data_IF_281174767992
#
_entry.id   IF_281174767992
#
_cell.length_a   1.000
_cell.length_b   1.000
_cell.length_c   1.000
_cell.angle_alpha   90.00
_cell.angle_beta   90.00
_cell.angle_gamma   90.00
#
_symmetry.space_group_name_H-M   'P 1'
#
loop_
_entity.id
_entity.type
_entity.pdbx_description
1 polymer ?
#
# COMPACT_ATOMS: atom_id res chain seq x y z
N UNK A 1 -17.09 -25.69 2.33
CA UNK A 1 -17.48 -25.34 1.14
C UNK A 1 -17.21 -24.34 0.37
N UNK A 2 -16.01 -24.16 0.06
CA UNK A 2 -15.62 -23.09 -1.19
C UNK A 2 -16.00 -22.94 -1.85
N UNK A 3 -16.69 -22.06 -2.55
CA UNK A 3 -17.64 -21.65 -3.72
C UNK A 3 -16.69 -21.79 -4.63
N UNK A 4 -17.32 -22.61 -6.21
CA UNK A 4 -16.25 -22.96 -6.90
C UNK A 4 -15.29 -21.38 -7.38
N UNK A 5 -14.12 -21.34 -7.32
CA UNK A 5 -13.19 -19.80 -7.00
C UNK A 5 -13.46 -19.32 -9.20
N UNK A 6 -14.26 -18.82 -9.53
CA UNK A 6 -14.76 -18.28 -10.69
C UNK A 6 -13.76 -17.18 -11.48
N UNK A 7 -12.95 -17.63 -12.38
CA UNK A 7 -12.43 -16.89 -13.30
C UNK A 7 -12.48 -15.83 -13.60
N UNK A 8 -12.70 -14.41 -13.76
CA UNK A 8 -13.12 -13.20 -14.67
C UNK A 8 -13.36 -13.16 -15.80
N UNK A 9 -13.99 -12.52 -16.90
CA UNK A 9 -13.72 -12.03 -17.71
C UNK A 9 -12.47 -11.84 -18.47
N UNK A 10 -12.04 -11.22 -17.97
CA UNK A 10 -10.61 -10.79 -18.33
C UNK A 10 -9.66 -12.52 -18.25
N UNK A 11 -9.48 -12.95 -17.29
CA UNK A 11 -8.80 -13.91 -16.81
C UNK A 11 -9.37 -15.04 -18.03
N UNK A 12 -10.18 -15.45 -18.18
CA UNK A 12 -10.84 -16.24 -19.55
C UNK A 12 -9.94 -15.84 -20.86
N UNK A 13 -10.46 -14.57 -21.49
CA UNK A 13 -9.61 -13.54 -22.28
C UNK A 13 -8.54 -13.82 -22.70
N UNK A 14 -7.70 -13.82 -21.58
CA UNK A 14 -6.35 -14.12 -21.30
C UNK A 14 -5.62 -15.01 -22.00
N UNK A 15 -6.72 -16.14 -21.09
CA UNK A 15 -6.12 -17.82 -21.28
C UNK A 15 -6.50 -18.29 -22.78
N UNK A 16 -7.44 -18.13 -23.28
CA UNK A 16 -7.96 -17.92 -24.88
C UNK A 16 -6.94 -17.68 -25.41
N UNK A 17 -6.55 -16.35 -25.25
CA UNK A 17 -5.34 -15.42 -26.10
C UNK A 17 -3.99 -16.26 -26.62
N UNK A 18 -3.46 -16.21 -24.93
CA UNK A 18 -2.31 -17.53 -24.63
C UNK A 18 -2.35 -19.03 -25.41
N UNK A 19 -3.46 -19.22 -24.95
CA UNK A 19 -3.45 -20.79 -25.79
C UNK A 19 -3.64 -20.84 -27.44
N UNK A 20 -4.15 -19.26 -27.86
CA UNK A 20 -3.92 -19.99 -29.39
C UNK A 20 -2.77 -19.22 -29.87
N UNK A 21 -2.00 -18.50 -29.00
CA UNK A 21 -0.63 -18.28 -29.36
C UNK A 21 0.78 -19.70 -28.76
N UNK A 22 0.20 -20.43 -28.34
CA UNK A 22 1.01 -21.71 -27.91
C UNK A 22 0.40 -22.89 -28.90
N UNK A 23 -0.18 -22.19 -30.24
CA UNK A 23 -0.93 -23.36 -31.13
C UNK A 23 -2.19 -23.67 -31.28
N UNK A 24 -3.10 -23.23 -30.00
CA UNK A 24 -4.25 -23.70 -30.02
C UNK A 24 -4.86 -25.20 -29.31
N UNK A 25 -4.06 -25.90 -29.09
CA UNK A 25 -4.31 -27.49 -28.23
C UNK A 25 -3.24 -27.52 -27.05
N UNK A 26 -3.67 -26.42 -26.24
CA UNK A 26 -2.83 -26.40 -25.39
C UNK A 26 -3.65 -25.72 -24.07
N UNK A 27 -4.68 -26.49 -24.03
CA UNK A 27 -5.11 -26.61 -22.40
C UNK A 27 -4.48 -26.11 -20.84
N UNK A 28 -3.55 -26.53 -20.95
CA UNK A 28 -2.65 -26.36 -19.81
C UNK A 28 -1.89 -24.80 -19.77
N UNK A 29 -1.93 -24.17 -20.91
CA UNK A 29 -1.26 -22.84 -21.28
C UNK A 29 -2.44 -21.51 -20.88
N UNK A 30 -3.63 -22.23 -21.48
CA UNK A 30 -5.01 -21.32 -21.00
C UNK A 30 -5.35 -21.53 -19.25
N UNK A 31 -5.22 -22.70 -18.89
CA UNK A 31 -5.28 -22.67 -17.56
C UNK A 31 -4.40 -22.03 -16.87
N UNK A 32 -3.00 -21.98 -16.95
CA UNK A 32 -1.93 -21.35 -16.27
C UNK A 32 -2.26 -19.94 -16.23
N UNK A 33 -2.34 -19.14 -17.37
CA UNK A 33 -2.51 -17.75 -17.94
C UNK A 33 -3.94 -17.34 -17.07
N UNK A 34 -4.79 -18.28 -16.98
CA UNK A 34 -5.93 -18.00 -16.39
C UNK A 34 -5.60 -17.79 -14.83
N UNK A 35 -4.66 -18.68 -14.07
CA UNK A 35 -4.54 -18.45 -13.02
C UNK A 35 -3.78 -16.98 -12.64
N UNK A 36 -2.78 -17.01 -13.17
CA UNK A 36 -1.26 -15.72 -12.90
C UNK A 36 -2.24 -14.96 -13.07
N UNK A 37 -3.52 -14.76 -14.28
CA UNK A 37 -4.23 -13.48 -13.74
C UNK A 37 -4.89 -13.18 -12.90
N UNK A 38 -5.58 -14.22 -12.34
CA UNK A 38 -6.36 -14.09 -11.32
C UNK A 38 -5.29 -13.94 -10.13
N UNK A 39 -4.40 -14.56 -9.80
CA UNK A 39 -3.21 -14.39 -8.90
C UNK A 39 -3.25 -12.83 -9.06
N UNK A 40 -2.63 -12.04 -9.94
CA UNK A 40 -2.59 -10.94 -9.96
C UNK A 40 -3.92 -10.22 -9.55
N UNK A 41 -4.85 -10.09 -9.67
CA UNK A 41 -6.12 -9.54 -9.25
C UNK A 41 -6.62 -9.68 -8.07
N UNK A 42 -5.58 -10.97 -7.39
CA UNK A 42 -5.98 -11.15 -5.88
C UNK A 42 -4.15 -10.81 -5.17
N UNK A 43 -3.67 -9.80 -5.76
CA UNK A 43 -2.55 -8.86 -4.93
C UNK A 43 -1.18 -9.81 -5.32
N UNK A 44 -1.26 -10.84 -5.65
CA UNK A 44 -0.10 -12.17 -5.95
C UNK A 44 0.37 -11.38 -7.16
N UNK A 45 1.86 -11.77 -7.00
CA UNK A 45 2.60 -11.52 -8.30
C UNK A 45 2.98 -12.84 -9.15
N UNK A 46 2.63 -13.74 -8.69
CA UNK A 46 2.79 -14.81 -9.39
C UNK A 46 2.06 -16.22 -8.47
N UNK A 47 1.82 -17.52 -9.35
CA UNK A 47 0.50 -18.37 -8.94
C UNK A 47 2.07 -19.42 -8.78
N UNK A 48 2.04 -20.70 -8.08
CA UNK A 48 2.64 -22.09 -7.55
C UNK A 48 2.12 -23.11 -8.61
N UNK A 49 2.94 -23.47 -9.50
CA UNK A 49 2.55 -24.40 -10.04
C UNK A 49 1.71 -25.74 -9.30
N UNK A 50 2.09 -25.94 -8.10
CA UNK A 50 1.44 -26.39 -7.28
C UNK A 50 0.35 -26.20 -6.89
N UNK A 51 -0.05 -24.80 -6.93
CA UNK A 51 -1.66 -24.63 -6.50
C UNK A 51 -2.46 -24.63 -7.82
N UNK A 52 -1.56 -24.84 -8.75
CA UNK A 52 -2.76 -24.80 -10.03
C UNK A 52 -2.90 -26.50 -9.95
N UNK A 53 -1.66 -27.40 -9.51
CA UNK A 53 -1.93 -28.72 -9.55
C UNK A 53 -3.17 -28.85 -8.83
N UNK A 54 -2.82 -28.26 -7.46
CA UNK A 54 -4.41 -28.82 -6.46
C UNK A 54 -5.53 -28.90 -6.50
N UNK A 55 -5.44 -27.99 -8.06
CA UNK A 55 -7.24 -27.49 -8.41
C UNK A 55 -8.16 -28.55 -8.88
N UNK A 56 -9.38 -28.64 -8.70
CA UNK A 56 -9.65 -29.55 -9.22
C UNK A 56 -10.07 -29.90 -10.70
N UNK A 57 -9.87 -31.08 -11.55
CA UNK A 57 -9.82 -31.51 -12.71
C UNK A 57 -8.19 -30.64 -13.79
N UNK A 58 -7.46 -30.66 -12.50
CA UNK A 58 -5.85 -29.97 -13.10
C UNK A 58 -5.17 -31.19 -13.48
N UNK A 59 -3.96 -31.03 -14.58
CA UNK A 59 -3.54 -32.07 -14.61
C UNK A 59 -2.36 -31.80 -13.66
N UNK A 60 -1.46 -33.09 -13.54
CA UNK A 60 -0.44 -33.46 -12.41
C UNK A 60 0.82 -32.27 -12.62
N UNK A 61 1.97 -31.94 -11.36
CA UNK A 61 2.61 -31.15 -11.38
C UNK A 61 3.65 -31.66 -12.59
N UNK A 62 3.64 -32.31 -12.50
CA UNK A 62 5.02 -33.17 -13.90
C UNK A 62 4.54 -32.82 -15.03
N UNK A 63 2.82 -32.77 -15.54
CA UNK A 63 2.68 -32.81 -16.66
C UNK A 63 2.83 -31.36 -17.06
N UNK A 64 2.12 -30.61 -15.94
CA UNK A 64 1.89 -29.10 -16.03
C UNK A 64 3.43 -28.69 -16.03
N UNK A 65 4.34 -28.74 -16.12
CA UNK A 65 5.80 -28.30 -16.20
C UNK A 65 5.95 -28.66 -17.46
N UNK A 66 6.25 -29.68 -17.82
CA UNK A 66 6.51 -30.21 -19.45
C UNK A 66 5.82 -30.19 -20.41
N UNK A 67 4.55 -29.65 -19.95
CA UNK A 67 3.41 -28.76 -21.45
C UNK A 67 3.60 -27.55 -21.30
N UNK A 68 4.07 -26.40 -20.30
CA UNK A 68 4.46 -25.06 -20.34
C UNK A 68 5.22 -25.18 -20.84
N UNK A 69 6.57 -25.93 -20.30
CA UNK A 69 8.04 -25.38 -21.27
C UNK A 69 8.09 -26.18 -22.35
N UNK A 70 7.20 -26.82 -22.85
CA UNK A 70 7.17 -26.73 -24.41
C UNK A 70 6.51 -26.02 -25.49
N UNK A 71 5.09 -24.90 -24.98
CA UNK A 71 4.39 -24.50 -25.67
C UNK A 71 4.42 -23.24 -25.83
N UNK A 72 5.76 -22.84 -26.23
CA UNK A 72 6.20 -21.70 -26.81
C UNK A 72 5.68 -20.50 -25.66
N UNK A 73 4.66 -20.23 -25.06
CA UNK A 73 4.14 -18.78 -24.48
C UNK A 73 4.76 -18.99 -22.98
N UNK A 74 5.21 -19.58 -22.64
CA UNK A 74 6.09 -19.61 -21.20
C UNK A 74 7.65 -20.09 -21.94
N UNK A 75 8.33 -18.83 -20.92
CA UNK A 75 9.45 -19.18 -21.17
C UNK A 75 10.15 -19.35 -19.99
N UNK A 76 11.70 -19.50 -19.43
CA UNK A 76 12.60 -19.36 -18.70
C UNK A 76 12.76 -17.99 -18.19
N UNK A 77 13.23 -17.45 -16.95
CA UNK A 77 13.86 -16.26 -16.39
C UNK A 77 15.01 -15.79 -17.46
N UNK A 78 14.69 -14.42 -17.84
CA UNK A 78 15.53 -13.87 -19.16
C UNK A 78 15.02 -13.93 -20.40
N UNK A 79 13.85 -15.14 -20.56
CA UNK A 79 13.44 -15.29 -22.07
C UNK A 79 12.01 -14.19 -22.47
N UNK A 80 11.97 -14.10 -23.76
CA UNK A 80 10.71 -12.57 -24.14
C UNK A 80 9.76 -13.94 -24.96
N UNK A 81 8.79 -14.27 -23.43
CA UNK A 81 7.46 -15.08 -23.73
C UNK A 81 6.25 -14.49 -22.43
N UNK A 82 5.11 -14.45 -23.16
CA UNK A 82 4.19 -13.95 -22.41
C UNK A 82 4.52 -14.10 -20.63
N UNK A 83 4.73 -15.52 -20.39
CA UNK A 83 4.50 -16.24 -19.38
C UNK A 83 6.33 -16.35 -19.04
N UNK A 84 6.64 -16.28 -17.83
CA UNK A 84 7.40 -17.08 -17.29
C UNK A 84 7.68 -17.67 -16.27
N UNK A 85 7.89 -18.94 -16.09
CA UNK A 85 8.36 -20.39 -15.20
C UNK A 85 9.72 -20.40 -14.84
N UNK A 86 9.62 -19.45 -13.60
CA UNK A 86 10.98 -19.78 -12.75
C UNK A 86 11.56 -21.43 -12.18
N UNK A 87 12.67 -21.36 -11.40
CA UNK A 87 13.10 -22.75 -11.34
C UNK A 87 12.07 -23.37 -9.80
N UNK A 88 12.12 -22.10 -9.10
CA UNK A 88 11.07 -22.91 -7.89
C UNK A 88 9.20 -23.00 -8.24
N UNK A 89 9.26 -23.13 -9.62
CA UNK A 89 8.23 -23.71 -10.00
C UNK A 89 6.49 -22.43 -9.91
N UNK A 90 7.31 -20.98 -10.09
CA UNK A 90 6.64 -19.91 -9.92
C UNK A 90 6.25 -19.49 -11.45
N UNK A 91 5.24 -19.28 -11.46
CA UNK A 91 4.30 -18.83 -13.01
C UNK A 91 4.20 -17.39 -12.49
N UNK A 92 4.50 -16.17 -13.96
CA UNK A 92 4.50 -15.02 -13.62
C UNK A 92 4.02 -14.63 -15.13
N UNK A 93 3.46 -13.38 -15.04
CA UNK A 93 3.04 -12.93 -15.92
C UNK A 93 4.44 -12.06 -16.35
N UNK A 94 4.84 -12.16 -17.29
CA UNK A 94 6.51 -11.49 -17.64
C UNK A 94 6.36 -10.23 -17.36
N UNK A 95 5.83 -9.32 -17.26
CA UNK A 95 6.03 -7.91 -17.02
C UNK A 95 6.05 -7.70 -15.61
N UNK A 96 5.52 -8.63 -14.36
CA UNK A 96 5.81 -8.71 -13.33
C UNK A 96 6.66 -9.41 -12.63
N UNK A 97 7.09 -10.36 -13.47
CA UNK A 97 8.76 -10.76 -13.46
C UNK A 97 10.05 -9.97 -13.50
N UNK A 98 9.51 -9.10 -14.67
CA UNK A 98 10.66 -8.09 -15.29
C UNK A 98 10.66 -7.17 -13.82
N UNK A 99 9.54 -6.50 -13.44
CA UNK A 99 9.19 -5.21 -12.32
C UNK A 99 10.09 -5.89 -11.30
N UNK A 100 9.77 -7.50 -10.89
CA UNK A 100 10.59 -8.25 -9.36
C UNK A 100 12.25 -8.07 -9.86
N UNK A 101 12.50 -8.87 -10.91
CA UNK A 101 13.99 -8.59 -11.16
C UNK A 101 14.84 -7.27 -11.10
N UNK A 102 14.07 -6.46 -11.71
CA UNK A 102 14.61 -4.77 -11.80
C UNK A 102 14.82 -4.30 -10.39
N UNK A 103 13.31 -4.51 -9.93
CA UNK A 103 13.59 -3.81 -8.74
C UNK A 103 14.70 -4.44 -7.27
N UNK A 104 14.84 -5.97 -7.26
CA UNK A 104 15.43 -6.63 -6.58
C UNK A 104 17.05 -5.86 -6.65
N UNK A 105 17.62 -5.76 -8.35
CA UNK A 105 19.09 -5.58 -8.26
C UNK A 105 18.93 -4.10 -8.46
N UNK A 106 17.73 -3.22 -8.21
CA UNK A 106 18.22 -1.64 -8.47
C UNK A 106 18.37 -1.50 -7.03
N UNK A 107 17.75 -2.10 -5.69
CA UNK A 107 17.91 -2.46 -3.75
C UNK A 107 18.87 -3.07 -3.83
N UNK A 108 19.44 -4.10 -4.45
CA UNK A 108 20.86 -4.72 -3.92
C UNK A 108 22.07 -3.42 -4.53
N UNK A 109 21.90 -2.72 -5.72
CA UNK A 109 22.68 -1.80 -5.70
C UNK A 109 23.14 -0.52 -5.35
N UNK A 110 22.06 -0.61 -4.82
CA UNK A 110 22.57 0.90 -3.74
C UNK A 110 22.51 0.40 -2.11
N UNK A 111 21.91 -0.88 -2.21
CA UNK A 111 22.28 -1.15 -0.59
C UNK A 111 23.73 -1.25 -0.18
N UNK A 112 24.34 -1.66 -1.53
CA UNK A 112 26.25 -2.18 -1.02
C UNK A 112 26.74 -1.10 -0.98
N UNK A 113 26.74 0.07 -0.71
CA UNK A 113 27.47 1.26 0.39
C UNK A 113 27.72 1.13 1.15
N UNK A 114 28.76 0.43 1.76
CA UNK A 114 28.39 0.29 3.46
C UNK A 114 28.75 1.81 4.27
N UNK A 115 27.59 2.16 5.31
CA UNK A 115 27.62 3.26 5.74
C UNK A 115 28.71 3.04 7.22
N UNK A 116 28.86 3.70 8.09
CA UNK A 116 30.19 3.31 8.95
C UNK A 116 28.61 3.87 10.11
N UNK A 117 28.14 2.99 11.19
CA UNK A 117 27.34 2.78 11.97
C UNK A 117 27.55 4.15 12.70
N UNK A 118 26.65 4.83 13.11
CA UNK A 118 26.31 6.51 14.33
C UNK A 118 26.65 5.08 15.39
N UNK A 119 27.53 5.84 15.77
CA UNK A 119 27.96 4.85 17.35
C UNK A 119 27.40 5.66 18.53
N UNK A 120 26.84 5.36 19.36
CA UNK A 120 26.48 6.31 20.43
C UNK A 120 24.73 6.80 20.44
N UNK A 121 23.88 6.39 19.62
CA UNK A 121 22.36 7.16 19.43
C UNK A 121 21.91 6.16 20.31
N UNK A 122 20.78 6.53 21.29
CA UNK A 122 20.13 5.55 22.19
C UNK A 122 18.47 5.53 21.08
N UNK A 123 18.21 6.83 20.53
CA UNK A 123 16.91 6.84 20.49
C UNK A 123 17.26 6.24 18.59
N UNK A 124 16.02 5.81 18.54
CA UNK A 124 15.81 4.62 17.22
C UNK A 124 15.12 5.47 16.25
N UNK A 125 14.73 6.73 16.13
CA UNK A 125 14.49 7.73 15.53
C UNK A 125 15.74 8.63 14.66
N UNK A 126 16.58 8.96 15.45
CA UNK A 126 18.32 9.55 15.05
C UNK A 126 18.51 8.66 14.72
N UNK A 127 18.93 7.56 15.22
CA UNK A 127 19.43 6.27 14.52
C UNK A 127 18.77 5.99 13.20
N UNK A 128 17.51 5.97 12.92
CA UNK A 128 17.16 5.85 11.70
C UNK A 128 17.58 6.92 10.83
N UNK A 129 17.72 8.74 10.96
CA UNK A 129 17.99 9.61 10.35
C UNK A 129 19.71 9.54 10.29
N UNK A 130 20.35 9.06 10.91
CA UNK A 130 21.81 8.92 10.71
C UNK A 130 21.87 7.97 9.46
N UNK A 131 21.24 6.96 9.84
CA UNK A 131 21.39 5.52 8.43
C UNK A 131 20.44 5.99 7.15
N UNK A 132 19.84 6.84 7.15
CA UNK A 132 19.13 7.69 5.76
C UNK A 132 20.11 8.28 5.40
N UNK A 133 20.94 9.43 5.98
CA UNK A 133 22.00 10.23 5.68
C UNK A 133 23.22 9.60 4.94
N UNK A 134 23.46 8.56 5.72
CA UNK A 134 25.15 8.34 5.48
C UNK A 134 25.19 6.43 3.95
N UNK A 135 23.61 6.13 3.94
CA UNK A 135 23.42 5.43 2.86
C UNK A 135 22.71 5.65 1.98
N UNK A 136 22.92 4.52 0.78
CA UNK A 136 22.04 5.08 -0.45
C UNK A 136 20.73 4.72 -0.35
N UNK A 137 20.30 3.75 0.07
CA UNK A 137 19.16 2.98 0.26
C UNK A 137 19.03 3.18 1.93
N UNK A 138 17.39 3.18 2.13
CA UNK A 138 17.17 2.95 3.74
C UNK A 138 15.93 3.15 3.82
N UNK A 139 15.39 1.56 4.64
CA UNK A 139 13.91 1.76 4.90
C UNK A 139 13.58 1.95 6.50
N UNK A 140 12.69 2.82 6.68
CA UNK A 140 12.21 2.78 8.34
C UNK A 140 11.05 2.54 8.55
N UNK A 141 10.66 1.42 9.34
CA UNK A 141 9.48 0.88 9.46
C UNK A 141 8.77 0.74 10.60
N UNK A 142 7.64 1.55 11.00
CA UNK A 142 7.02 1.67 12.59
C UNK A 142 5.48 1.73 12.56
N UNK A 143 5.17 1.07 13.16
CA UNK A 143 3.72 1.71 13.30
C UNK A 143 2.69 2.67 13.26
N UNK A 144 1.60 2.92 13.54
CA UNK A 144 0.87 4.26 13.33
C UNK A 144 1.60 5.10 14.89
N UNK A 145 1.99 6.08 15.06
CA UNK A 145 2.60 6.89 16.32
C UNK A 145 3.71 6.89 16.58
N UNK A 146 4.66 5.99 15.77
CA UNK A 146 6.24 5.56 16.41
C UNK A 146 7.11 6.60 15.80
N UNK A 147 6.38 7.92 15.16
CA UNK A 147 7.10 9.34 14.67
C UNK A 147 7.55 8.95 13.55
N UNK A 148 7.24 8.19 12.37
CA UNK A 148 7.39 8.43 11.10
C UNK A 148 7.80 9.34 10.43
N UNK A 149 6.72 10.25 10.49
CA UNK A 149 6.88 11.52 10.01
C UNK A 149 8.13 12.96 10.67
N UNK A 150 7.97 12.32 12.05
CA UNK A 150 9.32 13.30 12.80
C UNK A 150 10.04 12.74 12.37
N UNK A 151 10.64 11.32 12.25
CA UNK A 151 12.06 10.97 11.79
C UNK A 151 12.31 11.57 10.50
N UNK A 152 11.06 11.86 9.61
CA UNK A 152 11.49 12.75 8.22
C UNK A 152 12.38 13.66 8.28
N UNK A 153 11.29 15.20 9.52
CA UNK A 153 11.74 16.16 9.84
C UNK A 153 13.52 16.22 10.56
N UNK A 154 13.82 15.41 11.10
CA UNK A 154 15.05 15.08 11.39
C UNK A 154 16.14 14.32 10.56
N UNK A 155 15.72 13.47 9.56
CA UNK A 155 16.47 13.26 8.24
C UNK A 155 16.85 14.54 7.94
N UNK A 156 16.01 15.66 7.04
CA UNK A 156 15.91 17.08 6.74
C UNK A 156 16.74 17.79 7.47
N UNK A 157 16.44 17.79 8.66
CA UNK A 157 17.66 18.57 9.72
C UNK A 157 19.13 18.35 9.61
N UNK A 158 19.25 16.96 9.16
CA UNK A 158 20.51 16.28 9.05
C UNK A 158 21.19 15.96 8.00
N UNK A 159 20.17 16.07 6.63
CA UNK A 159 20.87 16.27 5.58
C UNK A 159 21.17 17.87 5.13
N UNK A 160 20.65 18.89 6.03
CA UNK A 160 20.67 20.56 5.53
C UNK A 160 22.03 20.61 6.24
N UNK A 161 22.30 20.07 7.49
CA UNK A 161 23.65 20.40 8.04
C UNK A 161 24.83 19.97 7.82
N UNK A 162 24.76 19.49 6.44
CA UNK A 162 26.02 18.49 5.70
C UNK A 162 26.90 19.84 5.29
N UNK A 163 28.44 19.71 4.40
CA UNK A 163 28.82 20.35 3.89
C UNK A 163 28.24 20.74 2.48
N UNK A 164 27.20 21.69 2.23
CA UNK A 164 27.03 21.43 0.52
C UNK A 164 25.68 21.08 1.08
N UNK A 165 25.01 21.00 1.91
CA UNK A 165 23.15 20.29 2.15
C UNK A 165 22.26 21.27 2.21
N UNK A 166 22.89 22.30 1.88
CA UNK A 166 21.96 23.84 1.42
C UNK A 166 21.28 23.01 -0.08
N UNK A 167 22.61 22.94 -1.35
CA UNK A 167 22.06 22.54 -2.02
C UNK A 167 21.35 21.51 -2.52
N UNK A 168 21.54 20.51 -1.83
CA UNK A 168 20.54 18.97 -2.18
C UNK A 168 19.26 19.38 -3.17
N UNK A 169 19.00 18.68 -3.64
CA UNK A 169 17.81 18.71 -4.24
C UNK A 169 17.03 17.44 -3.86
N UNK A 170 16.16 17.80 -3.01
CA UNK A 170 15.28 16.89 -2.11
C UNK A 170 14.31 16.64 -2.74
N UNK A 171 13.25 15.17 -3.09
CA UNK A 171 12.33 15.10 -3.53
C UNK A 171 11.62 14.45 -2.18
N UNK A 172 10.00 14.76 -1.71
CA UNK A 172 9.67 14.43 -0.78
C UNK A 172 7.90 13.79 -1.44
N UNK A 173 7.89 12.51 -1.42
CA UNK A 173 6.64 11.76 -2.44
C UNK A 173 5.85 10.88 -1.30
N UNK A 174 4.54 10.69 -1.43
CA UNK A 174 3.26 9.48 -1.43
C UNK A 174 2.74 9.14 -1.84
N UNK A 175 1.93 8.30 -2.01
CA UNK A 175 1.52 7.16 -2.75
C UNK A 175 -0.15 7.78 -2.91
N UNK A 176 -0.37 8.81 -1.65
CA UNK A 176 -1.85 9.61 -2.22
C UNK A 176 -1.51 10.89 -2.13
N UNK A 177 -1.87 11.69 -2.33
CA UNK A 177 -2.32 13.42 -2.08
C UNK A 177 -2.66 13.81 -0.62
N UNK A 178 -3.43 12.87 0.20
CA UNK A 178 -3.77 12.96 1.42
C UNK A 178 -2.66 12.96 2.18
N UNK A 179 -1.69 11.71 1.93
CA UNK A 179 -0.71 11.41 2.84
C UNK A 179 0.79 12.86 2.07
N UNK A 180 0.68 13.15 0.97
CA UNK A 180 1.39 14.37 0.35
C UNK A 180 1.19 15.19 0.97
N UNK A 181 -0.10 15.80 1.45
CA UNK A 181 -0.25 17.14 1.68
C UNK A 181 0.13 17.06 3.50
N UNK A 182 -0.19 15.78 4.30
CA UNK A 182 0.16 15.89 5.64
C UNK A 182 1.71 15.70 5.84
N UNK A 183 2.39 15.34 4.57
CA UNK A 183 3.86 15.42 4.85
C UNK A 183 4.38 16.32 4.73
N UNK A 184 4.05 17.31 3.95
CA UNK A 184 4.11 18.97 3.31
C UNK A 184 3.70 19.61 4.92
N UNK A 185 2.22 19.31 5.16
CA UNK A 185 2.35 20.36 6.80
C UNK A 185 3.22 19.72 8.09
N UNK A 186 3.81 18.66 7.60
CA UNK A 186 4.80 18.10 9.11
C UNK A 186 6.11 18.83 9.33
N UNK A 187 6.31 19.38 7.84
CA UNK A 187 8.04 19.59 7.23
C UNK A 187 8.04 20.90 7.45
N UNK A 188 6.98 21.67 7.02
CA UNK A 188 6.59 23.24 6.95
C UNK A 188 7.80 24.11 7.75
N UNK A 189 7.82 23.59 9.36
CA UNK A 189 8.81 24.24 10.21
C UNK A 189 10.01 24.40 9.83
N UNK A 190 10.73 22.89 9.10
CA UNK A 190 11.75 22.80 8.26
C UNK A 190 12.40 23.30 7.24
N UNK A 191 11.01 23.61 5.78
CA UNK A 191 11.61 24.29 5.27
C UNK A 191 10.28 24.61 4.25
N UNK A 192 9.72 25.69 4.32
CA UNK A 192 8.57 26.46 4.23
C UNK A 192 8.37 26.08 2.34
N UNK A 193 9.38 25.93 1.50
CA UNK A 193 9.23 25.71 0.26
C UNK A 193 9.28 24.67 -0.14
N UNK A 194 9.24 24.07 1.19
CA UNK A 194 9.75 22.01 0.50
C UNK A 194 8.48 21.43 0.26
N UNK A 195 7.17 21.02 -0.64
CA UNK A 195 6.19 20.13 -0.84
C UNK A 195 6.89 19.12 -0.96
N UNK A 196 5.94 18.01 -0.53
CA UNK A 196 5.23 16.53 -0.94
C UNK A 196 4.65 16.32 -2.15
N UNK A 197 4.74 15.97 -2.81
CA UNK A 197 4.10 15.58 -3.78
C UNK A 197 3.24 13.82 -4.03
N UNK A 198 2.31 13.52 -4.98
CA UNK A 198 2.33 11.63 -5.10
C UNK A 198 3.33 11.39 -6.23
N UNK A 199 3.48 10.12 -6.20
CA UNK A 199 4.93 9.18 -6.26
C UNK A 199 4.50 9.42 -8.29
N UNK A 200 3.30 9.64 -8.65
CA UNK A 200 2.56 9.68 -10.30
C UNK A 200 3.31 11.32 -10.45
N UNK A 201 2.93 11.98 -9.40
CA UNK A 201 3.57 13.50 -9.94
C UNK A 201 4.82 13.90 -10.08
N UNK A 202 5.48 13.27 -9.12
CA UNK A 202 7.07 13.23 -8.82
C UNK A 202 7.42 12.71 -10.80
N UNK A 203 7.14 11.44 -11.01
CA UNK A 203 7.46 10.73 -11.71
C UNK A 203 6.97 11.19 -12.94
N UNK A 204 6.27 12.40 -13.07
CA UNK A 204 5.73 12.37 -13.91
C UNK A 204 4.73 12.08 -15.34
N UNK A 205 3.31 11.63 -15.00
CA UNK A 205 2.31 11.21 -15.30
C UNK A 205 1.93 11.28 -16.57
N UNK A 206 2.02 10.24 -17.46
CA UNK A 206 1.18 10.59 -19.01
C UNK A 206 0.34 9.64 -18.92
N UNK A 207 -0.96 11.10 -19.61
CA UNK A 207 -2.63 10.55 -19.67
C UNK A 207 -2.58 9.33 -20.32
N UNK A 208 -3.45 8.34 -20.37
CA UNK A 208 -3.69 7.05 -21.25
C UNK A 208 -2.39 6.11 -21.23
N UNK A 209 -0.98 6.53 -20.59
CA UNK A 209 0.09 5.06 -20.77
C UNK A 209 -0.11 4.74 -19.08
N UNK A 210 0.59 3.30 -18.86
CA UNK A 210 1.60 2.97 -18.21
C UNK A 210 2.75 3.66 -17.60
N UNK A 211 3.56 4.26 -18.14
CA UNK A 211 4.52 5.03 -18.49
C UNK A 211 5.03 6.07 -17.96
N UNK A 212 5.96 6.80 -17.42
CA UNK A 212 6.37 8.35 -16.87
C UNK A 212 7.08 8.87 -17.46
N UNK A 213 7.08 9.94 -17.49
CA UNK A 213 7.97 10.84 -18.23
C UNK A 213 9.62 11.14 -17.51
N UNK A 214 9.71 10.57 -16.30
CA UNK A 214 10.79 10.09 -15.73
C UNK A 214 10.99 8.51 -15.91
N UNK A 215 12.65 7.87 -15.93
CA UNK A 215 12.34 6.69 -16.04
C UNK A 215 14.07 6.37 -15.84
N UNK A 216 14.69 5.49 -16.25
CA UNK A 216 16.02 5.22 -16.00
C UNK A 216 17.06 5.90 -17.41
N UNK A 217 16.21 6.37 -18.71
CA UNK A 217 16.79 7.21 -19.62
C UNK A 217 16.47 8.79 -19.29
N UNK A 218 15.61 9.05 -18.40
CA UNK A 218 15.32 10.17 -17.99
C UNK A 218 15.15 10.65 -16.56
N UNK A 219 16.11 10.30 -15.45
CA UNK A 219 16.02 10.37 -14.75
C UNK A 219 15.92 11.28 -13.73
N UNK A 220 15.25 11.61 -12.56
CA UNK A 220 15.07 12.86 -11.68
C UNK A 220 15.76 13.49 -11.39
N UNK A 221 15.71 14.78 -11.53
CA UNK A 221 16.80 15.93 -10.72
C UNK A 221 16.58 15.96 -9.21
N UNK A 222 17.24 15.05 -8.41
CA UNK A 222 17.21 14.80 -7.09
C UNK A 222 18.50 14.42 -6.73
N UNK A 223 19.08 14.46 -5.82
CA UNK A 223 19.86 14.09 -4.44
C UNK A 223 19.52 13.24 -3.37
N UNK A 224 18.13 12.87 -3.09
CA UNK A 224 17.71 12.65 -1.84
C UNK A 224 15.94 12.63 -2.16
N UNK A 225 15.60 11.42 -2.30
CA UNK A 225 14.55 10.90 -2.45
C UNK A 225 13.89 10.44 -1.34
N UNK A 226 12.81 10.98 -0.82
CA UNK A 226 12.11 10.46 0.37
C UNK A 226 10.66 10.32 0.19
N UNK A 227 9.89 8.73 0.15
CA UNK A 227 8.87 8.09 -0.15
C UNK A 227 7.75 7.98 1.59
N UNK A 228 6.76 8.24 1.76
CA UNK A 228 6.26 8.34 3.01
C UNK A 228 5.45 7.46 2.73
N UNK A 229 4.79 6.27 3.46
CA UNK A 229 3.46 5.72 3.34
C UNK A 229 3.94 4.59 1.99
N UNK A 230 4.87 4.59 2.30
CA UNK A 230 5.59 3.08 1.15
C UNK A 230 4.98 1.70 1.32
N UNK A 231 4.19 1.78 2.30
CA UNK A 231 3.16 0.24 2.67
C UNK A 231 2.21 0.16 1.59
N UNK A 232 1.80 1.15 0.77
CA UNK A 232 0.46 0.84 0.45
C UNK A 232 1.28 1.47 -1.74
N UNK A 233 2.20 1.17 -1.86
CA UNK A 233 3.16 1.24 -3.25
C UNK A 233 3.39 -0.34 -3.58
N UNK A 234 2.85 -0.52 -4.78
CA UNK A 234 2.53 -1.69 -5.36
C UNK A 234 3.92 -2.03 -6.38
N UNK A 235 4.12 -3.07 -6.59
CA UNK A 235 5.14 -3.52 -7.22
C UNK A 235 5.87 -2.77 -8.44
N UNK A 236 4.89 -2.62 -9.28
CA UNK A 236 4.82 -1.91 -10.81
C UNK A 236 5.35 -0.33 -10.37
N UNK A 237 4.53 0.41 -9.75
CA UNK A 237 5.22 1.99 -9.27
C UNK A 237 6.42 1.69 -8.19
N UNK A 238 6.71 1.01 -7.87
CA UNK A 238 8.25 0.65 -6.71
C UNK A 238 9.29 0.47 -7.94
N UNK A 239 8.87 -0.37 -8.72
CA UNK A 239 10.40 -0.60 -9.49
C UNK A 239 10.41 0.43 -10.49
N UNK A 240 9.17 1.22 -11.38
CA UNK A 240 8.99 2.34 -12.14
C UNK A 240 9.74 4.05 -11.32
N UNK A 241 9.72 3.60 -10.10
CA UNK A 241 10.17 4.47 -9.13
C UNK A 241 11.93 4.60 -9.00
N UNK A 242 12.03 3.42 -8.46
CA UNK A 242 13.65 3.38 -8.42
C UNK A 242 14.24 3.44 -10.30
N UNK A 243 13.36 2.81 -10.87
CA UNK A 243 14.09 3.07 -12.27
C UNK A 243 14.14 4.64 -12.32
N UNK A 244 13.49 5.38 -11.93
CA UNK A 244 13.46 7.07 -12.39
C UNK A 244 14.58 7.71 -11.35
N UNK A 245 14.67 6.90 -10.45
CA UNK A 245 15.42 7.57 -9.34
C UNK A 245 17.30 7.53 -9.88
N UNK A 246 18.09 8.51 -9.79
CA UNK A 246 19.34 8.60 -10.22
C UNK A 246 20.37 7.51 -9.06
N UNK A 247 21.28 6.74 -9.91
CA UNK A 247 21.55 5.58 -9.28
C UNK A 247 22.24 6.33 -7.96
N UNK A 248 22.71 7.42 -7.98
CA UNK A 248 23.86 8.13 -6.91
C UNK A 248 22.69 8.84 -5.94
N UNK A 249 21.74 9.00 -6.07
CA UNK A 249 20.30 9.81 -5.19
C UNK A 249 20.50 8.47 -4.31
N UNK A 250 20.11 9.10 -2.96
CA UNK A 250 19.74 8.70 -1.68
C UNK A 250 18.39 8.25 -1.90
N UNK A 251 17.95 6.78 -1.43
CA UNK A 251 16.41 6.67 -1.43
C UNK A 251 16.15 6.24 -0.13
N UNK A 252 15.06 6.92 0.47
CA UNK A 252 14.22 6.63 1.69
C UNK A 252 13.23 5.90 2.10
N UNK A 253 12.73 4.93 2.63
CA UNK A 253 10.85 4.92 2.39
C UNK A 253 10.87 4.55 3.80
N UNK A 254 9.65 5.42 4.13
CA UNK A 254 9.14 5.14 5.27
C UNK A 254 7.13 4.55 5.13
N UNK A 255 7.16 3.48 6.40
CA UNK A 255 5.69 3.11 6.40
C UNK A 255 5.97 1.92 6.97
N UNK A 256 4.69 1.50 7.34
CA UNK A 256 3.84 0.36 8.55
C UNK A 256 4.18 -1.14 7.30
N UNK A 257 5.07 -1.88 7.95
CA UNK A 257 4.61 -3.19 7.58
C UNK A 257 4.01 -4.44 8.10
N UNK A 258 3.16 -4.03 8.59
CA UNK A 258 2.01 -4.73 9.26
C UNK A 258 0.38 -4.04 8.50
N UNK A 259 0.62 -2.75 7.97
CA UNK A 259 -0.22 -2.63 7.47
C UNK A 259 -0.99 -3.29 6.25
N UNK A 260 -2.04 -3.16 5.91
CA UNK A 260 -3.05 -3.90 5.00
C UNK A 260 -2.00 -3.40 3.33
N UNK A 261 -1.60 -4.01 2.67
CA UNK A 261 -0.76 -4.67 1.37
C UNK A 261 -1.34 -3.33 0.46
N UNK A 262 -0.61 -2.82 -0.38
CA UNK A 262 -1.44 -2.06 -1.38
C UNK A 262 -2.66 -3.06 -2.27
N UNK A 263 -3.61 -2.27 -2.68
CA UNK A 263 -4.73 -2.78 -3.37
C UNK A 263 -3.94 -3.33 -4.78
N UNK A 264 -2.85 -3.15 -5.94
CA UNK A 264 -2.49 -3.72 -6.61
C UNK A 264 -1.05 -4.68 -5.55
N UNK A 265 -0.80 -5.66 -7.15
CA UNK A 265 0.16 -6.45 -6.85
C UNK A 265 0.96 -6.22 -6.33
N UNK A 266 1.53 -7.24 -5.33
CA UNK A 266 2.96 -7.28 -4.72
C UNK A 266 3.32 -6.27 -2.94
N UNK A 267 3.15 -6.91 -2.12
CA UNK A 267 3.70 -6.85 -1.08
C UNK A 267 5.26 -6.08 -0.29
N UNK A 268 5.93 -4.74 -1.28
CA UNK A 268 7.26 -4.69 -1.56
C UNK A 268 7.95 -4.62 0.00
N UNK A 269 7.04 -3.39 0.70
CA UNK A 269 7.86 -3.52 1.80
C UNK A 269 8.31 -4.41 3.00
N UNK A 270 6.68 -5.03 3.15
CA UNK A 270 6.97 -6.48 3.76
C UNK A 270 8.30 -7.31 3.31
N UNK A 271 8.32 -7.13 2.13
CA UNK A 271 9.19 -8.46 1.54
C UNK A 271 10.58 -7.97 1.65
N UNK A 272 11.08 -6.05 1.39
CA UNK A 272 12.20 -5.75 1.94
C UNK A 272 12.54 -6.14 3.40
N UNK A 273 11.53 -5.57 4.47
CA UNK A 273 11.34 -5.75 5.75
C UNK A 273 12.03 -7.40 6.11
N UNK A 274 11.19 -8.46 5.45
CA UNK A 274 11.63 -9.96 5.64
C UNK A 274 12.91 -10.34 5.21
N UNK A 275 12.96 -9.69 4.21
CA UNK A 275 14.07 -9.66 3.39
C UNK A 275 15.85 -9.56 4.08
N UNK A 276 15.48 -8.09 4.72
CA UNK A 276 16.71 -7.71 5.41
C UNK A 276 16.68 -8.49 7.19
N UNK A 277 15.78 -8.80 7.89
CA UNK A 277 15.87 -9.71 8.95
C UNK A 277 16.58 -10.64 8.22
N UNK A 278 16.35 -11.24 7.75
CA UNK A 278 17.27 -12.60 6.68
C UNK A 278 18.61 -12.49 6.44
N UNK A 279 19.23 -11.50 5.94
CA UNK A 279 20.20 -10.89 5.82
C UNK A 279 21.04 -11.01 6.18
N UNK A 280 22.20 -11.53 6.04
CA UNK A 280 23.81 -11.63 6.61
C UNK A 280 24.31 -10.39 6.75
N UNK A 281 25.58 -10.28 7.64
CA UNK A 281 26.52 -8.99 7.67
C UNK A 281 26.81 -8.74 6.56
N UNK A 282 27.02 -9.88 5.63
CA UNK A 282 27.83 -9.08 4.34
C UNK A 282 26.82 -9.04 2.82
N UNK A 283 25.75 -9.17 3.55
CA UNK A 283 24.37 -8.81 2.05
C UNK A 283 24.33 -7.66 2.00
N UNK A 284 23.85 -7.53 1.02
CA UNK A 284 23.79 -5.82 0.53
C UNK A 284 22.62 -5.01 1.52
N UNK A 285 21.64 -6.04 1.67
CA UNK A 285 20.08 -5.22 2.82
C UNK A 285 20.47 -5.79 3.91
N UNK A 286 21.60 -5.68 4.44
CA UNK A 286 21.62 -6.17 5.76
C UNK A 286 21.90 -4.76 6.89
N UNK A 287 20.76 -4.50 7.87
CA UNK A 287 21.42 -2.90 7.95
C UNK A 287 20.41 -2.37 6.97
N UNK A 288 19.98 -2.18 6.25
CA UNK A 288 19.57 -1.21 5.48
C UNK A 288 18.25 -0.83 6.19
N UNK A 289 17.44 -1.46 7.24
CA UNK A 289 16.07 -1.28 7.64
C UNK A 289 16.08 -0.67 9.38
N UNK A 290 15.31 0.52 9.62
CA UNK A 290 15.51 0.34 10.54
C UNK A 290 14.30 0.64 11.50
N UNK A 291 14.03 -0.24 12.28
CA UNK A 291 12.54 -0.63 12.97
C UNK A 291 12.19 0.53 13.96
N UNK A 292 11.24 1.61 14.10
CA UNK A 292 10.68 2.35 14.86
C UNK A 292 10.04 1.14 15.86
N UNK A 293 10.24 1.11 17.56
CA UNK A 293 8.75 0.28 18.04
C UNK A 293 8.29 1.02 18.84
N UNK A 294 9.46 2.23 19.51
CA UNK A 294 8.19 3.01 20.35
C UNK A 294 6.61 3.80 19.85
N UNK A 295 5.78 3.67 20.32
CA UNK A 295 4.87 4.68 20.17
C UNK A 295 4.01 5.62 20.97
N UNK A 296 4.24 6.80 20.38
CA UNK A 296 4.04 8.23 20.89
C UNK A 296 2.49 8.59 21.22
N UNK A 297 1.81 8.22 20.42
CA UNK A 297 0.79 8.53 19.46
C UNK A 297 -0.40 7.81 21.00
N UNK A 298 -0.37 6.08 21.18
CA UNK A 298 -0.81 5.47 21.92
C UNK A 298 0.07 5.32 23.39
N UNK A 299 -0.91 5.33 24.21
CA UNK A 299 -0.49 5.32 25.65
C UNK A 299 -0.12 3.19 25.56
N UNK A 300 0.85 2.73 26.28
CA UNK A 300 1.16 1.38 25.89
C UNK A 300 -0.45 0.69 26.54
N UNK A 301 -1.08 1.29 28.14
CA UNK A 301 -2.25 1.17 28.28
C UNK A 301 -3.71 1.19 27.92
N UNK A 302 -3.14 1.78 26.70
CA UNK A 302 -5.03 2.45 25.73
C UNK A 302 -5.16 1.04 25.03
N UNK A 303 -6.28 1.10 24.97
CA UNK A 303 -7.82 0.12 24.42
C UNK A 303 -6.93 0.23 23.09
N UNK A 304 -6.86 0.72 21.94
CA UNK A 304 -6.47 0.40 20.92
C UNK A 304 -5.13 0.13 20.92
N UNK A 305 -3.98 0.38 21.57
CA UNK A 305 -2.52 -0.12 21.69
C UNK A 305 -2.78 -1.58 22.03
N UNK A 306 -3.22 -2.13 22.85
CA UNK A 306 -3.62 -3.58 22.85
C UNK A 306 -4.60 -4.29 21.83
N UNK A 307 -5.32 -3.59 21.55
CA UNK A 307 -5.96 -4.22 20.26
C UNK A 307 -5.19 -4.39 19.04
N UNK A 308 -4.69 -3.49 18.75
CA UNK A 308 -3.95 -3.11 17.84
C UNK A 308 -2.61 -4.53 17.58
N UNK A 309 -1.84 -4.44 19.01
CA UNK A 309 -0.88 -5.50 19.19
C UNK A 309 -1.24 -6.76 18.75
N UNK A 310 -2.53 -7.08 19.92
CA UNK A 310 -2.63 -8.52 19.74
C UNK A 310 -3.00 -9.15 18.20
N UNK A 311 -3.73 -8.06 17.68
CA UNK A 311 -3.83 -8.63 15.83
C UNK A 311 -2.81 -8.30 15.67
N UNK A 312 -1.57 -7.50 15.67
CA UNK A 312 -0.25 -7.72 15.03
C UNK A 312 0.41 -9.26 14.92
N UNK A 313 0.55 -10.05 16.54
CA UNK A 313 0.85 -11.22 17.00
C UNK A 313 -0.06 -12.57 16.59
N UNK A 314 -1.41 -12.05 15.70
CA UNK A 314 -2.32 -12.91 15.37
C UNK A 314 -3.05 -13.93 16.74
N UNK A 315 -2.92 -13.08 17.84
CA UNK A 315 -3.61 -13.80 18.73
C UNK A 315 -5.19 -13.34 18.96
N UNK A 316 -5.95 -14.36 18.19
CA UNK A 316 -7.05 -13.57 18.19
C UNK A 316 -8.30 -13.75 19.55
N UNK A 317 -7.48 -14.64 20.51
CA UNK A 317 -8.30 -14.32 21.80
C UNK A 317 -7.84 -13.19 22.67
N UNK A 318 -6.46 -12.56 22.82
CA UNK A 318 -6.32 -11.32 23.47
C UNK A 318 -6.68 -10.35 22.62
N UNK A 319 -6.99 -10.31 21.14
CA UNK A 319 -7.35 -8.96 20.53
C UNK A 319 -9.15 -9.07 21.12
N UNK A 320 -9.91 -10.17 21.02
CA UNK A 320 -11.13 -10.09 21.39
C UNK A 320 -11.35 -9.63 22.76
N UNK A 321 -10.77 -10.18 23.90
CA UNK A 321 -10.60 -9.09 25.36
C UNK A 321 -10.36 -8.22 25.61
N UNK A 322 -9.29 -7.52 24.63
CA UNK A 322 -9.02 -6.07 24.74
C UNK A 322 -9.71 -5.40 24.17
N UNK A 323 -11.01 -6.20 22.96
CA UNK A 323 -12.03 -5.33 22.91
C UNK A 323 -12.90 -5.06 23.77
N UNK A 324 -13.28 -6.33 24.14
CA UNK A 324 -14.60 -5.93 25.66
C UNK A 324 -13.99 -5.67 26.73
N UNK A 325 -12.44 -5.44 27.28
CA UNK A 325 -12.62 -5.71 28.38
C UNK A 325 -11.85 -3.89 28.77
N UNK A 326 -11.64 -2.87 27.77
CA UNK A 326 -11.63 -1.70 27.25
C UNK A 326 -11.89 -0.80 28.62
N UNK A 327 -11.25 -0.68 29.54
CA UNK A 327 -11.74 0.16 31.06
C UNK A 327 -11.54 1.63 31.00
N UNK A 328 -10.45 2.08 29.86
CA UNK A 328 -10.44 3.47 29.37
C UNK A 328 -11.57 4.12 28.31
N UNK A 329 -12.40 3.62 27.84
CA UNK A 329 -13.56 4.17 26.89
C UNK A 329 -13.38 4.46 25.71
N UNK A 330 -11.47 4.21 25.26
CA UNK A 330 -11.11 4.57 24.07
C UNK A 330 -11.64 3.46 22.64
N UNK A 331 -11.76 2.35 23.47
CA UNK A 331 -12.62 1.00 22.70
C UNK A 331 -13.58 0.60 23.23
N UNK A 332 -14.81 0.37 22.58
CA UNK A 332 -16.15 -0.31 23.33
C UNK A 332 -16.40 -1.65 22.19
N UNK A 333 -16.57 -2.36 22.65
CA UNK A 333 -16.92 -3.64 21.67
C UNK A 333 -18.47 -3.80 22.07
N UNK A 334 -19.70 -3.89 20.55
CA UNK A 334 -21.06 -4.12 20.86
C UNK A 334 -21.24 -4.85 20.01
N UNK A 335 -21.85 -6.12 20.39
CA UNK A 335 -23.05 -6.69 19.40
C UNK A 335 -23.88 -6.28 18.92
N UNK A 336 -23.69 -6.55 17.32
CA UNK A 336 -24.58 -5.47 16.26
C UNK A 336 -26.08 -6.91 16.12
N UNK A 337 -26.70 -6.26 16.04
CA UNK A 337 -28.19 -6.43 16.24
C UNK A 337 -28.28 -6.88 14.51
N UNK A 338 -29.50 -7.55 14.58
CA UNK A 338 -30.36 -8.18 12.92
C UNK A 338 -30.25 -6.94 11.96
N UNK A 339 -30.43 -6.93 11.14
CA UNK A 339 -29.76 -6.15 9.80
C UNK A 339 -31.19 -4.99 9.74
N UNK A 340 -32.30 -5.72 10.02
CA UNK A 340 -33.87 -5.08 10.00
C UNK A 340 -33.63 -3.64 11.61
N UNK A 341 -32.54 -3.98 12.28
CA UNK A 341 -32.47 -3.25 13.58
C UNK A 341 -31.18 -2.15 13.74
N UNK A 342 -30.09 -2.05 12.42
CA UNK A 342 -29.23 -1.93 12.28
C UNK A 342 -28.81 -0.11 12.72
N UNK A 343 -30.00 0.06 11.88
CA UNK A 343 -30.36 1.48 11.61
C UNK A 343 -30.24 2.14 13.18
N UNK A 344 -30.73 1.45 14.02
CA UNK A 344 -31.40 2.53 15.74
C UNK A 344 -30.00 2.16 16.50
N UNK A 345 -29.49 0.78 15.74
CA UNK A 345 -28.17 0.69 16.84
C UNK A 345 -27.21 1.74 16.19
N UNK A 346 -26.55 2.24 15.89
CA UNK A 346 -25.75 3.28 14.51
C UNK A 346 -26.69 4.44 15.15
N UNK A 347 -27.70 4.51 15.07
CA UNK A 347 -28.28 6.07 15.35
C UNK A 347 -27.71 7.28 15.98
N UNK A 348 -27.33 6.94 17.11
CA UNK A 348 -26.71 7.67 18.16
C UNK A 348 -25.45 8.54 17.76
N UNK A 349 -24.71 7.38 17.04
CA UNK A 349 -22.98 7.27 16.69
C UNK A 349 -23.29 8.02 15.27
N UNK A 350 -24.09 7.88 14.47
CA UNK A 350 -24.14 8.31 12.93
C UNK A 350 -24.57 9.58 13.54
N UNK A 351 -25.57 9.95 14.02
CA UNK A 351 -26.01 11.61 14.36
C UNK A 351 -25.03 12.70 15.03
N UNK A 352 -24.41 11.35 16.06
CA UNK A 352 -23.34 12.66 16.43
C UNK A 352 -22.02 13.07 16.11
N UNK A 353 -21.73 12.14 15.06
CA UNK A 353 -20.76 11.60 14.16
C UNK A 353 -20.44 12.93 13.48
N UNK A 354 -22.11 12.81 12.18
CA UNK A 354 -21.66 13.72 11.27
C UNK A 354 -22.66 15.76 11.41
N UNK A 355 -23.10 15.54 12.45
CA UNK A 355 -23.72 16.65 12.97
C UNK A 355 -23.03 17.58 12.95
N UNK A 356 -21.68 18.20 13.38
CA UNK A 356 -20.57 18.98 12.96
C UNK A 356 -20.57 18.98 11.80
N UNK A 357 -20.32 18.16 10.84
CA UNK A 357 -20.27 18.04 9.52
C UNK A 357 -21.21 19.01 8.47
N UNK A 358 -22.63 18.48 9.16
CA UNK A 358 -23.63 19.13 8.25
C UNK A 358 -24.52 20.14 8.88
N UNK A 359 -23.89 20.68 9.64
CA UNK A 359 -24.86 22.19 10.57
C UNK A 359 -23.78 22.90 10.52
N UNK A 360 -22.31 23.07 10.09
CA UNK A 360 -21.57 24.52 9.64
C UNK A 360 -22.01 24.85 7.99
N UNK A 361 -21.63 25.76 7.91
CA UNK A 361 -21.60 26.53 6.56
C UNK A 361 -20.13 26.78 6.11
N UNK A 362 -19.50 26.84 6.55
CA UNK A 362 -17.87 26.67 6.35
C UNK A 362 -17.44 25.70 5.78
N UNK A 363 -17.05 25.91 4.42
CA UNK A 363 -16.81 24.09 3.99
C UNK A 363 -15.38 23.71 4.76
N UNK A 364 -14.44 24.83 5.19
CA UNK A 364 -13.23 24.26 5.30
C UNK A 364 -13.03 23.70 7.06
N UNK A 365 -14.27 23.93 7.75
CA UNK A 365 -14.60 23.25 8.79
C UNK A 365 -15.54 22.09 8.88
N UNK A 366 -16.24 22.36 7.81
CA UNK A 366 -16.92 20.86 7.04
C UNK A 366 -15.97 19.94 6.91
N UNK A 367 -14.97 20.24 5.80
CA UNK A 367 -13.86 19.00 6.11
C UNK A 367 -13.30 18.46 7.10
N UNK A 368 -13.12 19.43 7.79
CA UNK A 368 -12.55 18.70 8.89
C UNK A 368 -13.24 18.09 10.26
N UNK A 369 -14.32 18.50 10.30
CA UNK A 369 -15.33 17.66 10.94
C UNK A 369 -15.54 16.43 10.40
N UNK A 370 -15.68 16.18 9.42
CA UNK A 370 -15.86 15.37 8.52
C UNK A 370 -14.89 13.67 8.75
N UNK A 371 -13.67 14.56 8.93
CA UNK A 371 -12.60 13.61 9.31
C UNK A 371 -12.34 13.03 10.61
N UNK A 372 -13.34 13.58 11.66
CA UNK A 372 -13.86 13.10 13.19
C UNK A 372 -14.58 11.87 13.29
N UNK A 373 -15.17 11.53 12.05
CA UNK A 373 -15.75 10.10 12.54
C UNK A 373 -15.74 9.84 11.21
N UNK A 374 -15.56 8.45 10.97
CA UNK A 374 -15.74 7.57 9.75
C UNK A 374 -16.45 6.13 10.10
N UNK A 375 -17.18 5.60 9.60
CA UNK A 375 -17.34 3.94 9.21
C UNK A 375 -16.71 3.16 8.85
N UNK A 376 -16.67 1.79 8.89
CA UNK A 376 -15.22 1.41 8.33
C UNK A 376 -16.08 0.05 8.10
N UNK A 377 -15.82 -0.82 7.27
CA UNK A 377 -16.86 -2.05 7.12
C UNK A 377 -15.73 -3.09 5.94
N UNK A 378 -15.77 -4.19 6.09
CA UNK A 378 -14.38 -5.16 5.52
C UNK A 378 -15.39 -5.61 4.64
N UNK A 379 -16.69 -5.64 3.80
CA UNK A 379 -17.12 -5.97 3.04
C UNK A 379 -17.77 -5.04 2.01
N UNK A 380 -18.03 -4.77 0.87
CA UNK A 380 -18.81 -3.79 -0.18
C UNK A 380 -20.26 -3.80 -0.25
N UNK A 381 -20.69 -4.95 -0.42
CA UNK A 381 -21.83 -5.81 -0.76
C UNK A 381 -22.44 -6.61 0.16
N UNK A 382 -23.53 -6.56 0.77
CA UNK A 382 -24.59 -7.26 1.85
C UNK A 382 -25.12 -6.46 2.82
N UNK A 383 -25.50 -6.68 4.05
CA UNK A 383 -26.31 -6.34 4.84
C UNK A 383 -25.23 -5.75 5.40
N UNK A 384 -24.51 -6.13 5.61
CA UNK A 384 -22.64 -4.48 6.90
C UNK A 384 -22.00 -4.23 5.87
N UNK A 385 -22.26 -4.13 4.52
CA UNK A 385 -21.40 -4.10 3.18
C UNK A 385 -21.79 -2.52 3.28
N UNK A 386 -20.43 -2.03 2.70
CA UNK A 386 -20.41 -0.06 2.13
C UNK A 386 -21.85 0.39 1.47
N UNK A 387 -22.53 -0.67 0.61
CA UNK A 387 -23.78 -0.25 0.26
C UNK A 387 -25.11 0.34 0.76
N UNK A 388 -24.88 -0.91 2.00
CA UNK A 388 -26.40 -0.88 2.81
C UNK A 388 -25.60 0.20 4.33
N UNK A 389 -24.57 0.42 4.52
CA UNK A 389 -24.09 1.42 6.06
C UNK A 389 -24.57 2.62 5.57
N UNK A 390 -23.69 3.12 3.71
CA UNK A 390 -24.19 4.64 3.72
C UNK A 390 -25.83 4.74 3.18
N UNK A 391 -26.66 3.99 3.07
CA UNK A 391 -27.93 4.08 2.71
C UNK A 391 -28.64 4.27 4.55
N UNK A 392 -28.17 3.45 5.10
CA UNK A 392 -28.81 3.47 6.88
C UNK A 392 -28.60 4.34 7.45
N UNK A 393 -26.82 5.13 7.10
CA UNK A 393 -26.50 6.35 7.80
C UNK A 393 -27.65 7.35 6.92
N UNK A 394 -27.80 7.50 5.81
CA UNK A 394 -28.49 8.56 4.94
C UNK A 394 -30.34 8.74 5.76
N UNK A 395 -30.45 7.67 6.14
CA UNK A 395 -31.99 7.22 6.60
C UNK A 395 -32.02 7.62 8.03
N UNK A 396 -30.94 7.47 8.46
CA UNK A 396 -30.87 7.81 10.30
C UNK A 396 -30.63 9.38 10.22
N UNK A 397 -30.07 10.08 8.80
CA UNK A 397 -29.63 11.47 9.24
C UNK A 397 -30.57 12.23 8.32
N UNK A 398 -31.60 11.77 7.53
CA UNK A 398 -33.06 12.12 7.16
C UNK A 398 -33.97 12.51 8.22
N UNK A 399 -34.50 11.27 8.79
CA UNK A 399 -34.94 11.42 10.10
C UNK A 399 -34.86 11.82 10.98
N UNK A 400 -33.56 12.36 10.89
CA UNK A 400 -32.94 13.28 12.05
C UNK A 400 -33.00 14.71 11.51
N UNK A 401 -33.88 14.77 10.75
CA UNK A 401 -33.76 16.49 10.15
C UNK A 401 -32.39 16.84 9.74
N UNK A 402 -31.18 16.25 9.56
CA UNK A 402 -29.79 16.68 8.96
C UNK A 402 -29.85 17.24 7.46
N UNK A 403 -30.22 15.83 6.61
CA UNK A 403 -29.97 16.21 5.82
C UNK A 403 -31.42 15.69 4.74
N UNK A 404 -31.43 16.12 3.66
CA UNK A 404 -32.48 16.18 2.60
C UNK A 404 -32.15 14.98 1.46
N UNK A 405 -32.44 13.83 1.66
CA UNK A 405 -31.94 12.84 0.29
C UNK A 405 -32.93 12.95 -1.26
N UNK A 406 -32.27 13.54 -1.77
CA UNK A 406 -32.77 13.35 -3.24
C UNK A 406 -31.96 12.49 -4.29
N UNK A 407 -32.75 11.92 -5.45
CA UNK A 407 -32.20 11.63 -6.40
C UNK A 407 -30.55 11.76 -6.80
N UNK A 408 -29.98 11.56 -7.02
CA UNK A 408 -28.15 11.68 -8.08
C UNK A 408 -27.65 12.72 -6.24
N UNK A 409 -27.14 13.58 -6.55
CA UNK A 409 -26.58 15.12 -5.44
C UNK A 409 -27.14 15.68 -5.11
N UNK A 410 -26.75 15.65 -3.68
CA UNK A 410 -27.72 16.26 -3.08
C UNK A 410 -25.99 17.41 -1.61
N UNK A 411 -26.77 18.88 -1.47
CA UNK A 411 -26.40 19.23 -0.31
C UNK A 411 -25.46 18.30 1.24
N UNK A 412 -24.74 18.54 1.36
CA UNK A 412 -24.39 17.57 2.54
C UNK A 412 -23.36 16.37 2.12
N UNK A 413 -23.94 15.58 0.87
CA UNK A 413 -23.52 14.57 0.85
C UNK A 413 -21.69 14.54 0.69
N UNK A 414 -21.23 13.59 1.43
CA UNK A 414 -19.63 13.60 1.63
C UNK A 414 -19.40 12.39 0.44
N UNK A 415 -18.57 12.86 -0.52
CA UNK A 415 -18.23 11.75 -1.47
C UNK A 415 -16.38 11.33 -1.45
N UNK A 416 -16.56 10.09 -2.08
CA UNK A 416 -14.95 9.81 -2.47
C UNK A 416 -14.55 9.70 -3.57
N UNK A 417 -13.56 9.55 -4.02
CA UNK A 417 -13.01 9.92 -5.22
C UNK A 417 -12.70 8.16 -5.25
N UNK A 418 -13.08 7.49 -6.86
CA UNK A 418 -13.07 6.16 -6.50
C UNK A 418 -11.39 5.62 -7.23
N UNK A 419 -11.06 7.08 -8.26
CA UNK A 419 -9.88 6.61 -9.28
C UNK A 419 -9.41 8.10 -9.13
N UNK A 420 -7.97 7.44 -9.64
CA UNK A 420 -7.18 8.98 -9.37
C UNK A 420 -7.55 9.83 -10.66
N UNK A 421 -7.52 10.94 -10.43
CA UNK A 421 -7.83 12.01 -11.59
C UNK A 421 -6.72 13.25 -11.81
N UNK A 422 -5.74 12.82 -12.27
CA UNK A 422 -4.85 13.58 -12.32
C UNK A 422 -4.74 15.33 -12.74
N UNK A 423 -5.81 15.35 -13.73
CA UNK A 423 -6.20 16.80 -14.30
C UNK A 423 -6.68 17.38 -13.34
N UNK A 424 -7.68 16.90 -12.00
CA UNK A 424 -8.16 17.78 -11.48
C UNK A 424 -6.77 17.63 -9.66
N UNK A 425 -5.78 16.89 -9.89
CA UNK A 425 -5.32 16.53 -8.99
C UNK A 425 -6.20 15.88 -7.81
N UNK A 426 -7.08 15.02 -7.91
CA UNK A 426 -7.65 13.85 -6.97
C UNK A 426 -7.09 13.42 -7.02
N UNK A 427 -7.24 12.30 -5.88
CA UNK A 427 -6.88 11.15 -5.66
C UNK A 427 -8.27 10.04 -5.10
N UNK A 428 -7.08 8.41 -5.58
CA UNK A 428 -8.43 7.67 -5.26
C UNK A 428 -8.24 7.75 -3.46
N UNK A 429 -9.28 7.91 -2.62
CA UNK A 429 -9.59 7.81 -1.65
C UNK A 429 -9.46 9.31 -0.92
N UNK A 430 -9.21 10.30 -2.09
CA UNK A 430 -9.84 11.63 -1.11
C UNK A 430 -11.37 11.89 -1.13
N UNK A 431 -11.49 12.47 -0.10
CA UNK A 431 -13.45 12.66 0.41
C UNK A 431 -13.31 14.18 0.35
N UNK A 432 -14.11 14.45 -0.69
CA UNK A 432 -15.15 16.10 0.01
C UNK A 432 -16.69 15.83 0.34
#
# INVERSE_FOLDING_TARGET
MNAPLAFSALDRQLGDFLQRLAGGSAPEVRLAAMCASRARAEGNICVTLGEIAGMEGAPSLASLRKKLRGSGAVGAPGEFAPLILDSKDRLYLRRYWEYEQELAQAIVNRSGTPSVPAKGETDLQEKAAAKAVASGFTVITGGPGTGKTQTVVKILNRLRAQPGGENLQIKLAAPTGKAAARLTESIRSVEETLAATTIHRLLGYLPGSPYFRHDAKNPLNADVVVVDEASMVDLALMAKLFAAVPPRARLILLGDRDQLASVEAGNVLADICAAAERARPNEPLHGAVVALRHNYRFTETGGIYRVSTAIKSGDAEAAMAALRESADGEVKWEPLPETARLADALRKRVVAGFRPFLETRDAKEALAALQKFRILCAVRQGPCGIENLNAVAEEILAEAGLLVPRPGWYSGQPIMVAQNDYNLALFNGDSG
#
